data_IF_467619935067
#
_entry.id   IF_467619935067
#
_cell.length_a   1.000
_cell.length_b   1.000
_cell.length_c   1.000
_cell.angle_alpha   90.00
_cell.angle_beta   90.00
_cell.angle_gamma   90.00
#
_symmetry.space_group_name_H-M   'P 1'
#
loop_
_entity.id
_entity.type
_entity.pdbx_description
1 polymer ?
#
# COMPACT_ATOMS: atom_id res chain seq x y z
N UNK A 1 -24.15 -5.17 10.81
CA UNK A 1 -24.07 -4.58 10.48
C UNK A 1 -22.17 -4.18 10.41
N UNK A 2 -21.78 -4.77 8.99
CA UNK A 2 -20.49 -4.90 9.01
C UNK A 2 -19.87 -3.25 9.20
N UNK A 3 -19.36 -2.62 9.51
CA UNK A 3 -18.62 -1.28 9.15
C UNK A 3 -17.22 -1.30 8.67
N UNK A 4 -17.71 -0.53 6.94
CA UNK A 4 -16.36 -0.41 6.27
C UNK A 4 -15.16 0.25 6.92
N UNK A 5 -14.85 0.28 7.93
CA UNK A 5 -13.82 1.24 8.59
C UNK A 5 -12.39 -0.10 9.01
N UNK A 6 -12.57 -1.24 8.91
CA UNK A 6 -11.58 -2.18 9.60
C UNK A 6 -10.55 -2.25 7.90
N UNK A 7 -11.29 -2.18 6.86
CA UNK A 7 -10.96 -1.71 5.40
C UNK A 7 -10.39 -0.84 5.63
N UNK A 8 -10.04 0.54 5.99
CA UNK A 8 -9.73 1.32 5.93
C UNK A 8 -7.82 1.30 6.47
N UNK A 9 -7.65 0.65 6.98
CA UNK A 9 -6.27 0.01 7.40
C UNK A 9 -5.36 -0.29 5.86
N UNK A 10 -6.53 -1.94 5.84
CA UNK A 10 -6.15 -2.75 4.52
C UNK A 10 -6.48 -1.65 3.21
N UNK A 11 -7.04 -0.64 3.42
CA UNK A 11 -7.24 0.35 1.93
C UNK A 11 -6.09 1.36 2.19
N UNK A 12 -5.34 1.61 3.22
CA UNK A 12 -4.04 2.23 3.11
C UNK A 12 -2.92 1.68 2.78
N UNK A 13 -3.09 -0.03 3.12
CA UNK A 13 -1.64 -0.64 2.58
C UNK A 13 -2.50 -1.57 1.08
N UNK A 14 -3.84 -1.10 0.43
CA UNK A 14 -4.51 -1.47 -0.45
C UNK A 14 -4.51 -0.73 -1.56
N UNK A 15 -4.52 0.72 -1.40
CA UNK A 15 -4.29 1.44 -2.32
C UNK A 15 -2.87 1.59 -2.78
N UNK A 16 -2.50 0.56 -2.55
CA UNK A 16 -0.55 0.52 -3.12
C UNK A 16 -1.21 -0.88 -4.04
N UNK A 17 -2.14 -1.73 -3.66
CA UNK A 17 -2.20 -2.82 -4.63
C UNK A 17 -3.69 -3.59 -4.85
N UNK A 18 -3.77 -3.77 -5.87
CA UNK A 18 -5.29 -4.34 -6.68
C UNK A 18 -5.43 -4.37 -8.31
N UNK A 19 -3.92 -4.43 -8.74
CA UNK A 19 -4.02 -4.99 -10.42
C UNK A 19 -3.79 -6.64 -10.40
N UNK A 20 -4.82 -6.86 -11.10
CA UNK A 20 -4.24 -7.99 -11.81
C UNK A 20 -2.92 -8.10 -12.13
N UNK A 21 -2.02 -8.95 -11.47
CA UNK A 21 -0.45 -9.17 -12.64
C UNK A 21 -0.66 -10.37 -12.09
N UNK A 22 -0.41 -11.05 -12.71
CA UNK A 22 -0.20 -12.83 -13.10
C UNK A 22 1.43 -12.87 -12.22
N UNK A 23 1.54 -13.35 -11.22
CA UNK A 23 2.73 -13.88 -10.46
C UNK A 23 2.99 -13.62 -8.92
N UNK A 24 2.11 -12.01 -8.93
CA UNK A 24 2.77 -11.03 -7.73
C UNK A 24 1.47 -10.61 -7.01
N UNK A 25 1.05 -9.96 -7.42
CA UNK A 25 0.05 -9.40 -6.07
C UNK A 25 -0.94 -10.39 -5.53
N UNK A 26 -1.37 -11.92 -5.39
CA UNK A 26 -1.85 -12.66 -5.01
C UNK A 26 -1.36 -13.09 -3.62
N UNK A 27 -0.15 -12.73 -3.44
CA UNK A 27 0.79 -13.15 -1.98
C UNK A 27 0.43 -12.64 -1.34
N UNK A 28 0.52 -10.84 -1.12
CA UNK A 28 0.44 -10.14 -0.68
C UNK A 28 -0.96 -9.95 0.37
N UNK A 29 -2.21 -10.22 -0.35
CA UNK A 29 -3.13 -9.98 0.06
C UNK A 29 -3.84 -11.19 0.90
N UNK A 30 -3.08 -12.39 0.23
CA UNK A 30 -3.35 -13.48 0.78
C UNK A 30 -3.03 -13.06 2.10
N UNK A 31 -1.84 -13.26 2.48
CA UNK A 31 -0.65 -13.20 3.57
C UNK A 31 -1.76 -12.23 4.54
N UNK A 32 -1.81 -11.05 4.19
CA UNK A 32 -2.46 -10.43 5.17
C UNK A 32 -4.03 -10.65 5.33
N UNK A 33 -4.52 -11.31 4.66
CA UNK A 33 -5.91 -12.06 4.92
C UNK A 33 -5.87 -13.55 5.98
N UNK A 34 -4.86 -13.88 5.58
CA UNK A 34 -4.47 -14.87 6.71
C UNK A 34 -3.74 -14.57 7.91
N UNK A 35 -3.30 -13.69 7.82
CA UNK A 35 -2.94 -12.66 9.32
C UNK A 35 -4.14 -12.61 9.94
N UNK A 36 -4.62 -11.87 9.23
CA UNK A 36 -6.22 -11.27 9.88
C UNK A 36 -6.94 -12.28 10.48
N UNK A 37 -6.79 -13.33 9.88
CA UNK A 37 -8.00 -14.83 10.32
C UNK A 37 -8.20 -14.91 11.28
N UNK A 38 -6.34 -15.20 11.65
CA UNK A 38 -5.24 -16.16 12.99
C UNK A 38 -5.75 -15.00 14.04
N UNK A 39 -6.42 -13.86 14.02
CA UNK A 39 -6.47 -12.61 15.06
C UNK A 39 -7.61 -13.10 15.65
N UNK A 40 -7.62 -13.13 17.21
CA UNK A 40 -8.90 -13.10 18.28
C UNK A 40 -9.33 -11.19 17.96
N UNK A 41 -10.55 -11.32 18.30
CA UNK A 41 -11.13 -10.00 18.00
C UNK A 41 -10.53 -8.85 18.56
N UNK A 42 -9.75 -8.71 20.03
CA UNK A 42 -8.96 -8.41 20.79
C UNK A 42 -7.54 -7.66 20.10
N UNK A 43 -7.27 -8.75 19.40
CA UNK A 43 -5.77 -8.61 18.52
C UNK A 43 -6.07 -7.93 17.70
N UNK A 44 -7.37 -7.93 16.60
CA UNK A 44 -7.79 -7.16 15.17
C UNK A 44 -7.84 -5.50 15.73
N UNK A 45 -8.55 -5.36 17.11
CA UNK A 45 -9.03 -4.37 17.44
C UNK A 45 -7.41 -3.62 17.63
N UNK A 46 -6.35 -3.86 18.12
CA UNK A 46 -5.20 -3.31 18.71
C UNK A 46 -4.51 -3.27 17.35
N UNK A 47 -4.18 -4.05 16.25
CA UNK A 47 -4.34 -4.17 15.28
C UNK A 47 -4.62 -2.55 14.37
N UNK A 48 -5.68 -2.74 14.26
CA UNK A 48 -6.47 -1.66 13.80
C UNK A 48 -5.78 -0.43 14.76
N UNK A 49 -6.03 0.12 16.02
CA UNK A 49 -5.63 1.20 16.60
C UNK A 49 -4.17 1.50 16.45
N UNK A 50 -3.00 0.72 16.07
CA UNK A 50 -1.72 0.98 15.86
C UNK A 50 -1.79 1.26 14.09
N UNK A 51 -2.21 1.18 13.44
CA UNK A 51 -2.59 0.98 11.76
C UNK A 51 -2.94 2.34 11.30
N UNK A 52 -3.77 2.63 12.30
CA UNK A 52 -5.18 3.66 11.82
C UNK A 52 -4.54 4.89 12.24
N UNK A 53 -3.22 4.93 13.18
CA UNK A 53 -2.42 6.16 13.54
C UNK A 53 -2.30 7.61 12.65
N UNK A 54 -3.00 8.15 12.38
CA UNK A 54 -2.70 8.89 11.18
C UNK A 54 -1.92 9.91 11.59
N UNK A 55 -0.92 10.22 13.00
CA UNK A 55 0.46 11.24 13.43
C UNK A 55 1.78 10.15 13.39
N UNK A 56 1.67 8.67 13.19
CA UNK A 56 2.88 7.97 12.88
C UNK A 56 2.87 7.82 11.23
N UNK A 57 4.03 7.84 10.99
CA UNK A 57 4.81 7.45 9.69
C UNK A 57 5.00 5.98 9.27
N UNK A 58 4.72 5.57 7.93
CA UNK A 58 4.40 4.44 7.60
C UNK A 58 5.43 3.68 8.51
N UNK A 59 6.76 3.92 8.62
CA UNK A 59 7.87 2.86 9.35
C UNK A 59 7.59 2.72 10.60
N UNK A 60 6.99 3.95 11.34
CA UNK A 60 5.95 3.65 13.04
C UNK A 60 5.31 2.30 13.33
N UNK A 61 4.24 2.61 12.17
CA UNK A 61 3.20 1.55 11.89
C UNK A 61 4.04 0.08 11.94
N UNK A 62 5.31 0.32 10.87
CA UNK A 62 4.98 -1.38 10.76
C UNK A 62 6.09 -1.39 11.42
N UNK A 63 6.74 -0.84 12.48
CA UNK A 63 7.93 -1.36 13.91
C UNK A 63 6.44 -1.50 14.77
N UNK A 64 5.82 -0.19 14.84
CA UNK A 64 5.20 -0.89 16.64
C UNK A 64 4.04 -1.88 16.40
N UNK A 65 3.54 -2.05 14.80
CA UNK A 65 2.89 -3.65 14.32
C UNK A 65 4.16 -4.91 14.82
N UNK A 66 5.05 -4.63 14.62
CA UNK A 66 6.43 -5.97 14.68
C UNK A 66 6.92 -6.24 16.14
N UNK A 67 6.70 -4.86 17.24
CA UNK A 67 6.55 -5.17 18.28
C UNK A 67 5.52 -5.67 18.47
N UNK A 68 4.12 -5.54 18.59
CA UNK A 68 3.08 -6.06 18.83
C UNK A 68 3.11 -7.44 18.42
N UNK A 69 3.26 -8.07 17.40
CA UNK A 69 3.67 -9.40 16.77
C UNK A 69 4.65 -10.12 17.89
N UNK A 70 5.63 -9.37 17.69
CA UNK A 70 6.74 -10.28 18.54
C UNK A 70 6.39 -10.25 19.87
N UNK A 71 5.37 -9.33 20.34
CA UNK A 71 5.06 -9.86 21.96
C UNK A 71 4.04 -11.23 22.30
N UNK A 72 3.17 -11.35 21.00
CA UNK A 72 2.47 -12.16 21.07
C UNK A 72 3.14 -13.80 20.54
N UNK A 73 4.27 -13.82 19.94
CA UNK A 73 5.40 -14.52 19.29
C UNK A 73 4.30 -15.34 18.40
N UNK A 74 5.14 -17.24 18.13
CA UNK A 74 5.34 -18.10 17.14
C UNK A 74 4.43 -17.96 16.20
N UNK A 75 3.24 -18.43 15.31
CA UNK A 75 2.59 -18.26 14.04
C UNK A 75 2.47 -17.06 13.81
N UNK A 76 1.82 -16.09 14.62
CA UNK A 76 1.33 -14.69 14.37
C UNK A 76 2.49 -13.93 14.08
N UNK A 77 3.21 -13.64 14.93
CA UNK A 77 4.89 -13.08 14.26
C UNK A 77 5.68 -13.58 13.11
N UNK A 78 5.41 -15.26 12.97
CA UNK A 78 5.96 -15.43 11.30
C UNK A 78 5.09 -14.67 10.20
N UNK A 79 3.74 -15.17 10.98
CA UNK A 79 2.51 -14.50 9.64
C UNK A 79 2.79 -12.99 9.32
N UNK A 80 2.91 -12.14 10.48
CA UNK A 80 3.22 -10.53 9.94
C UNK A 80 4.62 -10.00 9.02
N UNK A 81 5.68 -11.24 9.66
CA UNK A 81 6.63 -11.13 9.21
C UNK A 81 6.87 -11.58 7.30
N UNK A 82 5.91 -12.38 7.04
CA UNK A 82 5.98 -13.02 6.05
C UNK A 82 4.77 -11.33 4.83
N UNK A 83 3.81 -11.39 6.03
CA UNK A 83 2.89 -10.03 5.20
C UNK A 83 4.03 -8.71 5.18
N UNK A 84 5.06 -8.14 6.17
CA UNK A 84 5.95 -7.13 6.39
C UNK A 84 6.76 -7.34 4.65
N UNK A 85 7.20 -8.39 4.65
CA UNK A 85 7.80 -8.51 3.37
C UNK A 85 7.84 -8.33 2.39
N UNK A 86 6.82 -8.77 2.00
CA UNK A 86 5.49 -8.54 0.98
C UNK A 86 5.12 -7.28 0.73
N UNK A 87 4.88 -6.72 1.88
CA UNK A 87 4.36 -5.39 1.31
C UNK A 87 6.27 -4.25 0.89
N UNK A 88 7.29 -4.53 1.13
CA UNK A 88 8.73 -4.37 1.06
C UNK A 88 8.44 -4.70 -0.54
N UNK A 89 8.24 -5.70 -1.06
CA UNK A 89 8.42 -6.33 -2.25
C UNK A 89 7.03 -5.16 -2.97
N UNK A 90 6.26 -5.16 -2.63
CA UNK A 90 5.08 -4.17 -3.46
C UNK A 90 5.46 -2.81 -3.77
N UNK A 91 6.13 -2.04 -2.52
CA UNK A 91 7.34 -1.17 -2.80
C UNK A 91 8.25 -1.10 -3.90
N UNK A 92 8.88 -2.22 -3.96
CA UNK A 92 9.97 -2.06 -4.96
C UNK A 92 9.45 -2.01 -6.39
N UNK A 93 8.22 -2.96 -6.69
CA UNK A 93 7.53 -3.04 -7.58
C UNK A 93 6.59 -2.07 -8.05
N UNK A 94 6.27 -1.27 -7.55
CA UNK A 94 5.33 0.27 -7.44
C UNK A 94 6.86 1.10 -8.26
N UNK A 95 7.79 0.98 -7.38
CA UNK A 95 9.25 1.40 -7.76
C UNK A 95 9.18 1.12 -9.05
N UNK A 96 9.34 0.15 -9.48
CA UNK A 96 10.27 -0.31 -10.48
C UNK A 96 9.21 0.22 -11.74
N UNK A 97 8.15 -0.20 -11.72
CA UNK A 97 7.02 0.15 -12.85
C UNK A 97 6.89 1.59 -12.80
N UNK A 98 7.22 2.85 -11.84
CA UNK A 98 7.13 4.02 -11.97
C UNK A 98 8.58 4.41 -13.09
N UNK A 99 9.75 3.72 -12.37
CA UNK A 99 11.05 3.66 -13.56
C UNK A 99 10.36 3.18 -15.27
N UNK A 100 10.24 2.59 -15.29
CA UNK A 100 9.42 1.80 -16.61
C UNK A 100 8.94 3.03 -17.25
N UNK A 101 7.78 3.29 -16.42
CA UNK A 101 7.13 4.46 -17.69
C UNK A 101 7.37 5.84 -17.31
N UNK A 102 8.35 5.86 -16.66
CA UNK A 102 9.32 7.67 -16.73
C UNK A 102 10.32 7.20 -17.89
N UNK A 103 10.91 5.97 -18.47
CA UNK A 103 11.33 6.30 -19.76
C UNK A 103 11.06 5.61 -20.80
N UNK A 104 9.78 5.70 -20.69
CA UNK A 104 9.09 5.91 -21.98
C UNK A 104 8.85 7.32 -22.67
N UNK A 105 9.06 8.41 -21.88
CA UNK A 105 8.64 9.86 -22.36
C UNK A 105 10.36 10.24 -22.81
N UNK A 106 10.15 11.20 -23.74
CA UNK A 106 11.31 11.72 -23.84
C UNK A 106 11.19 13.69 -23.43
N UNK A 107 10.18 13.53 -23.18
CA UNK A 107 10.23 14.83 -22.20
C UNK A 107 10.93 15.07 -20.44
N UNK A 108 11.70 15.64 -20.46
CA UNK A 108 12.47 15.70 -19.30
C UNK A 108 11.67 16.11 -17.88
N UNK A 109 10.71 17.16 -18.13
CA UNK A 109 9.51 17.53 -17.03
C UNK A 109 8.80 16.30 -16.74
N UNK A 110 8.52 15.29 -18.36
CA UNK A 110 7.69 14.13 -17.38
C UNK A 110 8.21 13.08 -16.32
N UNK A 111 10.00 12.74 -17.39
CA UNK A 111 10.43 11.93 -16.09
C UNK A 111 11.09 12.60 -14.83
N UNK A 112 11.17 13.69 -14.45
CA UNK A 112 10.78 14.72 -13.24
C UNK A 112 9.57 14.13 -12.62
N UNK A 113 8.68 13.85 -12.94
CA UNK A 113 7.55 13.95 -12.15
C UNK A 113 7.46 12.29 -11.96
N UNK A 114 7.68 11.64 -13.07
CA UNK A 114 7.91 10.37 -11.97
C UNK A 114 8.48 9.79 -10.92
N UNK A 115 9.99 10.66 -11.14
CA UNK A 115 11.02 10.40 -10.18
C UNK A 115 10.49 11.11 -9.04
N UNK A 116 10.01 11.98 -8.75
CA UNK A 116 9.27 12.51 -7.56
C UNK A 116 7.87 11.94 -7.19
N UNK A 117 6.97 11.41 -7.78
CA UNK A 117 6.20 10.15 -7.30
C UNK A 117 7.10 9.04 -6.86
N UNK A 118 8.06 8.17 -7.49
CA UNK A 118 8.64 7.34 -7.33
C UNK A 118 9.62 7.50 -5.94
N UNK A 119 9.92 8.73 -5.49
CA UNK A 119 10.58 9.45 -4.07
C UNK A 119 9.41 9.34 -2.91
N UNK A 120 8.42 10.54 -2.97
CA UNK A 120 7.64 10.29 -2.00
C UNK A 120 7.26 8.96 -1.53
N UNK A 121 6.54 8.26 -3.06
CA UNK A 121 5.75 6.54 -2.35
C UNK A 121 7.47 5.64 -1.41
N UNK A 122 8.22 5.85 -2.03
CA UNK A 122 9.32 4.84 -1.04
C UNK A 122 10.01 5.60 0.06
N UNK A 123 9.61 7.04 0.21
CA UNK A 123 9.29 7.47 1.43
C UNK A 123 8.91 7.09 2.57
N UNK A 124 9.55 6.20 3.31
CA UNK A 124 9.01 5.43 4.91
C UNK A 124 8.92 6.73 5.93
N UNK A 125 9.45 7.80 5.86
CA UNK A 125 9.90 8.67 7.45
C UNK A 125 8.37 9.84 7.12
N UNK A 126 7.14 9.21 6.21
CA UNK A 126 6.11 10.13 6.40
C UNK A 126 4.61 9.30 6.58
N UNK A 127 3.96 10.35 6.55
CA UNK A 127 2.47 9.46 7.30
C UNK A 127 2.00 8.75 5.55
N UNK A 128 0.79 8.25 5.91
CA UNK A 128 0.29 7.63 4.56
C UNK A 128 -0.76 9.10 3.74
N UNK A 129 -1.23 9.90 4.61
CA UNK A 129 -1.73 11.30 4.43
C UNK A 129 -1.26 12.22 3.86
N UNK A 130 0.25 12.52 4.57
CA UNK A 130 1.06 13.07 3.67
C UNK A 130 1.76 12.71 1.99
N UNK A 131 1.96 11.01 1.94
CA UNK A 131 1.70 10.64 0.90
C UNK A 131 0.91 10.82 0.14
N UNK A 132 -0.25 11.00 0.01
CA UNK A 132 -1.20 11.28 -1.06
C UNK A 132 -1.37 12.62 -1.36
N UNK A 133 -1.18 13.31 0.16
CA UNK A 133 -1.28 14.70 -0.63
C UNK A 133 0.03 15.17 -1.19
N UNK A 134 1.40 14.73 -1.17
CA UNK A 134 2.37 14.73 -2.14
C UNK A 134 1.97 14.23 -3.38
N UNK A 135 1.59 12.99 -3.74
CA UNK A 135 1.21 12.37 -5.32
C UNK A 135 0.12 13.48 -5.35
N UNK A 136 -0.83 13.62 -4.98
CA UNK A 136 -2.06 14.27 -5.31
C UNK A 136 -1.63 15.76 -6.29
N UNK A 137 -0.80 16.71 -5.01
CA UNK A 137 -0.36 18.30 -5.52
C UNK A 137 0.78 17.46 -6.86
N UNK A 138 1.55 16.33 -7.58
CA UNK A 138 2.04 16.15 -8.10
C UNK A 138 1.24 15.84 -9.43
N UNK A 139 0.21 15.19 -9.44
CA UNK A 139 -0.87 14.68 -10.20
C UNK A 139 -1.68 15.96 -10.54
N UNK A 140 -2.04 16.92 -10.08
CA UNK A 140 -2.47 18.16 -10.18
C UNK A 140 -1.74 19.13 -11.13
N UNK A 141 -0.53 18.92 -10.88
CA UNK A 141 0.69 19.84 -12.13
C UNK A 141 1.15 19.05 -13.37
N UNK A 142 0.59 17.31 -13.77
CA UNK A 142 1.02 16.72 -14.38
C UNK A 142 0.24 16.53 -15.65
N UNK A 143 1.58 16.90 -17.40
CA UNK A 143 0.57 16.62 -18.34
C UNK A 143 -0.60 15.29 -18.29
N UNK A 144 -1.47 15.32 -18.94
CA UNK A 144 -2.44 14.14 -18.91
C UNK A 144 -2.19 12.77 -19.10
N UNK A 145 -0.84 12.94 -20.01
CA UNK A 145 -0.60 11.67 -19.90
C UNK A 145 0.41 11.01 -19.60
N UNK A 146 1.26 11.76 -18.19
CA UNK A 146 1.86 11.66 -17.27
C UNK A 146 1.12 11.28 -15.65
N UNK A 147 -0.18 11.85 -15.83
CA UNK A 147 -0.98 11.84 -14.97
C UNK A 147 -2.19 10.53 -14.73
N UNK A 148 -2.59 10.32 -16.26
CA UNK A 148 -2.99 8.93 -16.38
C UNK A 148 -2.34 7.61 -16.32
N UNK A 149 -0.89 7.90 -16.43
CA UNK A 149 0.11 6.67 -15.82
C UNK A 149 -0.10 6.43 -14.59
N UNK A 150 0.59 7.60 -14.07
CA UNK A 150 0.64 7.59 -12.57
C UNK A 150 -0.76 7.08 -11.96
N UNK A 151 -1.79 7.88 -12.30
CA UNK A 151 -3.15 6.85 -11.74
C UNK A 151 -3.26 5.77 -11.83
N UNK A 152 -3.41 5.10 -13.00
CA UNK A 152 -2.82 3.87 -13.67
C UNK A 152 -2.03 3.29 -12.24
N UNK A 153 -0.96 3.46 -12.37
CA UNK A 153 0.37 2.86 -11.20
C UNK A 153 -0.35 2.94 -9.75
N UNK A 154 -0.88 3.75 -9.06
CA UNK A 154 -1.11 3.83 -7.88
C UNK A 154 -2.63 4.03 -7.63
N UNK A 155 -3.89 3.76 -8.74
CA UNK A 155 -5.32 3.95 -8.58
C UNK A 155 -5.97 2.30 -9.44
N UNK A 156 -5.34 2.34 -10.58
CA UNK A 156 -6.34 1.40 -11.58
C UNK A 156 -5.90 0.00 -11.03
N UNK A 157 -5.17 0.17 -10.12
CA UNK A 157 -4.80 -1.21 -9.46
C UNK A 157 -5.52 -1.22 -8.17
N UNK A 158 -6.63 -0.55 -8.07
CA UNK A 158 -7.59 -0.74 -7.34
C UNK A 158 -8.89 -1.27 -7.32
N UNK A 159 -9.60 -0.69 -8.78
CA UNK A 159 -10.75 -0.95 -8.96
C UNK A 159 -11.29 -2.16 -9.68
N UNK A 160 -10.59 -3.04 -10.15
CA UNK A 160 -11.34 -4.49 -10.70
C UNK A 160 -11.53 -5.11 -9.52
N UNK A 161 -10.93 -5.25 -8.30
CA UNK A 161 -11.39 -6.03 -7.30
C UNK A 161 -12.38 -6.13 -6.31
N UNK A 162 -13.19 -4.75 -6.17
CA UNK A 162 -14.30 -4.23 -5.72
C UNK A 162 -15.50 -5.26 -6.02
N UNK A 163 -15.77 -5.15 -7.27
CA UNK A 163 -16.85 -5.86 -7.88
C UNK A 163 -17.19 -7.16 -7.92
N UNK A 164 -15.30 -8.20 -7.46
CA UNK A 164 -15.41 -9.67 -7.10
C UNK A 164 -15.87 -9.96 -5.87
N UNK A 165 -15.62 -9.22 -4.86
CA UNK A 165 -15.35 -9.33 -3.76
C UNK A 165 -16.97 -9.47 -2.75
N UNK A 166 -17.82 -8.63 -3.63
CA UNK A 166 -19.40 -8.09 -3.25
C UNK A 166 -20.31 -9.19 -4.04
N UNK A 167 -19.60 -10.08 -4.70
CA UNK A 167 -20.16 -10.58 -5.83
C UNK A 167 -20.21 -12.48 -5.61
N UNK A 168 -19.81 -12.98 -4.16
CA UNK A 168 -19.51 -14.20 -3.62
C UNK A 168 -20.54 -14.12 -2.33
#
# INVERSE_FOLDING_TARGET
MFSTNFFVLLFFIAIVGSVQSQNGEFGFFEKLHDLDKSLSPKQREEVREIGTNSSATKQEIIDNLKEFFHGIGGDLEKKFNAAAEMYRLKIAEISKKIKENQSTFNDEKAKEIFEKAGKIHQNMNITFAEEQKQIKSILETAPSEVKRKLEHIFWHSSSQHHKAILSN
#
